data_IF_130614121009
#
_entry.id   IF_130614121009
#
_cell.length_a   1.000
_cell.length_b   1.000
_cell.length_c   1.000
_cell.angle_alpha   90.00
_cell.angle_beta   90.00
_cell.angle_gamma   90.00
#
_symmetry.space_group_name_H-M   'P 1'
#
loop_
_entity.id
_entity.type
_entity.pdbx_description
1 polymer ?
#
# COMPACT_ATOMS: atom_id res chain seq x y z
N UNK A 1 25.94 40.76 5.53
CA UNK A 1 24.62 40.42 4.48
C UNK A 1 25.45 38.80 5.02
N UNK A 2 24.16 37.74 4.96
CA UNK A 2 24.38 36.57 5.42
C UNK A 2 23.72 35.24 4.39
N UNK A 3 24.03 34.82 3.81
CA UNK A 3 23.46 33.90 2.90
C UNK A 3 23.19 32.12 3.97
N UNK A 4 21.99 32.09 4.63
CA UNK A 4 21.73 30.89 5.23
C UNK A 4 21.21 29.86 4.86
N UNK A 5 21.23 28.86 4.73
CA UNK A 5 20.96 27.69 4.64
C UNK A 5 20.17 26.97 3.26
N UNK A 6 21.48 26.51 3.09
CA UNK A 6 20.69 24.88 1.98
C UNK A 6 20.70 24.66 3.04
N UNK A 7 19.46 23.91 3.30
CA UNK A 7 18.69 22.37 3.73
C UNK A 7 17.52 21.87 2.66
N UNK A 8 17.65 21.79 1.69
CA UNK A 8 16.66 20.77 0.95
C UNK A 8 16.54 19.82 2.22
N UNK A 9 15.88 19.20 2.74
CA UNK A 9 14.98 18.77 3.76
C UNK A 9 14.40 17.97 2.82
N UNK A 10 14.14 16.85 2.56
CA UNK A 10 12.53 16.67 1.82
C UNK A 10 11.77 16.07 3.24
N UNK A 11 11.01 16.90 2.87
CA UNK A 11 9.74 16.50 3.91
C UNK A 11 9.74 14.99 3.35
N UNK A 12 10.13 13.93 4.36
CA UNK A 12 9.95 12.90 4.45
C UNK A 12 8.34 12.66 4.57
N UNK A 13 7.39 13.10 3.70
CA UNK A 13 5.89 12.68 4.01
C UNK A 13 6.09 11.19 4.37
N UNK A 14 5.81 11.30 5.68
CA UNK A 14 5.63 10.10 6.05
C UNK A 14 3.84 9.42 5.33
N UNK A 15 4.65 8.41 3.91
CA UNK A 15 3.64 7.76 3.22
C UNK A 15 2.30 7.91 4.10
N UNK A 16 1.79 8.49 3.23
CA UNK A 16 0.14 7.80 3.42
C UNK A 16 -0.47 7.09 2.56
N UNK A 17 -0.61 5.72 3.78
CA UNK A 17 -1.01 3.95 3.11
C UNK A 17 -0.44 4.20 2.07
N UNK A 18 0.41 3.70 2.38
CA UNK A 18 2.06 2.24 1.30
C UNK A 18 0.43 1.01 0.86
N UNK A 19 -0.10 1.43 -0.22
CA UNK A 19 -1.31 0.42 -0.66
C UNK A 19 0.05 -0.75 -0.45
N UNK A 20 -0.82 -1.71 -0.41
CA UNK A 20 0.04 -2.70 -0.31
C UNK A 20 0.18 -3.39 -1.97
N UNK A 21 1.40 -2.98 -2.74
CA UNK A 21 2.09 -3.52 -3.59
C UNK A 21 2.04 -4.68 -4.09
N UNK A 22 2.45 -4.99 -5.61
CA UNK A 22 2.38 -6.77 -6.08
C UNK A 22 3.37 -7.47 -4.80
N UNK A 23 2.93 -8.07 -4.59
CA UNK A 23 4.21 -9.09 -3.58
C UNK A 23 4.45 -8.38 -2.13
N UNK A 24 3.00 -7.74 -1.87
CA UNK A 24 3.11 -7.52 -0.42
C UNK A 24 2.20 -8.68 0.90
N UNK A 25 2.79 -9.00 1.62
CA UNK A 25 2.22 -9.84 2.73
C UNK A 25 1.01 -8.86 3.41
N UNK A 26 -0.55 -9.48 3.58
CA UNK A 26 -1.53 -8.87 4.03
C UNK A 26 -2.28 -9.89 4.53
N UNK A 27 -2.10 -10.14 6.31
CA UNK A 27 -2.30 -10.56 7.10
C UNK A 27 -2.36 -12.76 6.44
N UNK A 28 -1.13 -12.56 6.15
CA UNK A 28 -1.30 -14.15 5.67
C UNK A 28 -1.18 -14.40 4.20
N UNK A 29 -1.93 -13.36 3.28
CA UNK A 29 -2.55 -13.25 2.11
C UNK A 29 -1.77 -12.57 1.24
N UNK A 30 -0.63 -13.19 0.38
CA UNK A 30 0.20 -12.58 -0.81
C UNK A 30 -0.48 -11.66 -1.68
N UNK A 31 -0.62 -10.71 -2.04
CA UNK A 31 -1.30 -9.80 -2.87
C UNK A 31 -0.37 -10.22 -4.08
N UNK A 32 -0.95 -10.26 -5.04
CA UNK A 32 -0.88 -10.37 -6.50
C UNK A 32 -0.33 -9.35 -7.74
N UNK A 33 -2.30 -8.73 -7.53
CA UNK A 33 -2.24 -7.53 -8.37
C UNK A 33 -3.78 -6.93 -7.52
N UNK A 34 -4.01 -5.42 -8.14
CA UNK A 34 -4.87 -4.93 -7.55
C UNK A 34 -6.10 -4.83 -8.31
N UNK A 35 -7.11 -5.35 -8.09
CA UNK A 35 -8.59 -5.70 -8.61
C UNK A 35 -9.84 -4.18 -9.31
N UNK A 36 -9.65 -3.58 -8.17
CA UNK A 36 -10.48 -2.05 -7.95
C UNK A 36 -10.15 -1.64 -6.90
N UNK A 37 -11.15 -0.25 -6.91
CA UNK A 37 -10.85 0.37 -5.71
C UNK A 37 -12.13 1.23 -6.01
N UNK A 38 -12.95 1.51 -5.25
CA UNK A 38 -14.04 3.05 -4.66
C UNK A 38 -14.24 3.09 -3.44
N UNK A 39 -15.30 3.94 -2.79
CA UNK A 39 -15.59 4.36 -1.66
C UNK A 39 -15.66 3.71 -0.95
N UNK A 40 -15.61 2.11 -0.40
CA UNK A 40 -15.56 1.41 0.44
C UNK A 40 -14.12 0.20 0.53
N UNK A 41 -13.31 0.81 0.06
CA UNK A 41 -12.37 0.83 -0.32
C UNK A 41 -11.09 -0.29 -1.20
N UNK A 42 -10.58 -0.96 -1.68
CA UNK A 42 -9.90 -1.51 -2.63
C UNK A 42 -9.72 -3.04 -2.08
N UNK A 43 -9.76 -3.89 -3.68
CA UNK A 43 -10.14 -5.06 -4.13
C UNK A 43 -8.58 -5.56 -4.58
N UNK A 44 -7.92 -6.68 -4.26
CA UNK A 44 -6.92 -6.96 -4.26
C UNK A 44 -7.02 -8.53 -4.85
N UNK A 45 -6.42 -9.50 -6.25
CA UNK A 45 -6.31 -10.44 -6.14
C UNK A 45 -4.69 -10.85 -5.31
N UNK A 46 -5.05 -11.75 -4.54
CA UNK A 46 -4.45 -12.79 -3.64
C UNK A 46 -4.12 -14.21 -3.39
N UNK A 47 -2.74 -14.69 -2.76
CA UNK A 47 -2.24 -15.97 -2.95
C UNK A 47 -3.13 -16.29 -1.10
N UNK A 48 -3.52 -17.15 -1.04
CA UNK A 48 -3.74 -17.03 0.35
C UNK A 48 -2.76 -18.67 1.19
N UNK A 49 -2.61 -19.06 2.48
CA UNK A 49 -1.19 -19.91 2.79
C UNK A 49 -1.55 -21.61 1.96
N UNK A 50 -2.58 -21.69 1.50
CA UNK A 50 -2.65 -22.83 0.70
C UNK A 50 -2.33 -22.77 -0.42
N UNK A 51 -2.16 -21.47 -1.45
CA UNK A 51 -1.81 -21.31 -2.53
C UNK A 51 -3.17 -21.06 -3.40
N UNK A 52 -4.37 -20.83 -2.61
CA UNK A 52 -5.57 -20.38 -3.34
C UNK A 52 -5.62 -18.66 -3.73
N UNK A 53 -6.04 -18.63 -4.89
CA UNK A 53 -6.18 -17.57 -5.49
C UNK A 53 -7.98 -17.12 -4.76
N UNK A 54 -7.49 -15.87 -3.82
CA UNK A 54 -8.93 -14.91 -3.79
C UNK A 54 -9.35 -13.60 -3.97
N UNK A 55 -10.04 -12.98 -3.57
CA UNK A 55 -10.45 -11.83 -3.56
C UNK A 55 -10.16 -11.28 -2.16
N UNK A 56 -9.11 -10.12 -1.81
CA UNK A 56 -9.25 -9.67 -0.95
C UNK A 56 -9.89 -8.30 -0.53
N UNK A 57 -10.49 -8.09 0.03
CA UNK A 57 -10.96 -6.36 0.38
C UNK A 57 -10.49 -5.71 1.67
N UNK A 58 -9.73 -4.95 1.56
CA UNK A 58 -9.29 -4.20 2.29
C UNK A 58 -10.29 -2.52 2.53
N UNK A 59 -10.89 -3.06 4.04
CA UNK A 59 -11.89 -1.87 4.35
C UNK A 59 -10.86 -0.44 4.98
N UNK A 60 -11.21 1.06 4.22
CA UNK A 60 -10.65 2.17 4.43
C UNK A 60 -10.95 2.08 6.35
N UNK A 61 -10.05 2.58 7.35
CA UNK A 61 -10.67 3.18 8.61
C UNK A 61 -11.26 4.38 8.33
#
# INVERSE_FOLDING_TARGET
>A
MSFAGLSTSPRTQTDETTLPGEGADLGGYRVLRRLGAGGMGQVFAAEDGEGQVVALKQLGL
#
